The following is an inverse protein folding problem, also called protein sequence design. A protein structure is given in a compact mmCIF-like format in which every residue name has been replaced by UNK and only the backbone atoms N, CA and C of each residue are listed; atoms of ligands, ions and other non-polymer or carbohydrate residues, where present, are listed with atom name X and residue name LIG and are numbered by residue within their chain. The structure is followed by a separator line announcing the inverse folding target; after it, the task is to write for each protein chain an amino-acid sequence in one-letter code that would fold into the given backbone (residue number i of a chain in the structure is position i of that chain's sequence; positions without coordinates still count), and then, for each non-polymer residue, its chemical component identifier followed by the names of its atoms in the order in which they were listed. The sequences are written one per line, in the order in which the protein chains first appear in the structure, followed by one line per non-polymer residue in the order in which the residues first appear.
data_IF_199911552628
#
_entry.id   IF_199911552628
#
_cell.length_a   1.000
_cell.length_b   1.000
_cell.length_c   1.000
_cell.angle_alpha   90.00
_cell.angle_beta   90.00
_cell.angle_gamma   90.00
#
_symmetry.space_group_name_H-M   'P 1'
#
loop_
_entity.id
_entity.type
_entity.pdbx_description
1 polymer ?
#
# COMPACT_ATOMS: atom_id res chain seq x y z
N UNK A 1 -0.80 -6.21 -26.80
CA UNK A 1 0.08 -5.76 -25.47
C UNK A 1 -0.85 -4.20 -24.69
N UNK A 2 -2.62 -4.44 -24.97
CA UNK A 2 -2.98 -3.46 -24.94
C UNK A 2 -4.29 -3.53 -24.25
N UNK A 3 -4.50 -4.76 -23.70
CA UNK A 3 -5.73 -5.33 -23.19
C UNK A 3 -6.15 -4.93 -21.59
N UNK A 4 -4.79 -4.39 -20.52
CA UNK A 4 -5.14 -4.03 -19.28
C UNK A 4 -5.74 -2.67 -19.63
N UNK A 5 -4.76 -2.10 -20.24
CA UNK A 5 -5.48 -0.06 -20.15
C UNK A 5 -6.88 0.36 -20.21
N UNK A 6 -7.55 -0.98 -20.90
CA UNK A 6 -9.19 -0.62 -21.46
C UNK A 6 -9.51 -1.00 -20.36
N UNK A 7 -9.24 -2.23 -19.36
CA UNK A 7 -10.22 -2.51 -18.63
C UNK A 7 -10.68 -1.61 -17.13
N UNK A 8 -9.24 -1.44 -16.90
CA UNK A 8 -9.70 -0.41 -15.65
C UNK A 8 -10.45 1.09 -15.85
N UNK A 9 -9.98 1.50 -17.04
CA UNK A 9 -10.98 2.69 -17.87
C UNK A 9 -12.33 2.69 -17.32
N UNK A 10 -12.63 1.21 -18.32
CA UNK A 10 -13.98 1.16 -18.87
C UNK A 10 -14.88 0.48 -17.86
N UNK A 11 -14.22 0.01 -16.79
CA UNK A 11 -15.09 -0.26 -15.55
C UNK A 11 -15.28 0.16 -14.43
N UNK A 12 -14.53 1.68 -14.48
CA UNK A 12 -14.84 2.78 -13.73
C UNK A 12 -15.99 3.43 -13.80
N UNK A 13 -16.17 3.85 -13.07
CA UNK A 13 -17.60 5.16 -13.01
C UNK A 13 -16.75 6.45 -14.11
N UNK A 14 -17.77 6.70 -14.91
CA UNK A 14 -17.19 7.94 -15.90
C UNK A 14 -16.80 9.05 -14.89
N UNK A 15 -17.44 9.78 -13.91
CA UNK A 15 -16.96 10.77 -12.74
C UNK A 15 -16.31 9.79 -11.77
N UNK A 16 -15.00 9.40 -11.74
CA UNK A 16 -14.37 9.06 -10.97
C UNK A 16 -13.40 10.10 -10.84
N UNK A 17 -12.72 10.51 -10.01
CA UNK A 17 -11.74 11.89 -9.79
C UNK A 17 -10.73 11.08 -9.28
N UNK A 18 -10.66 10.21 -8.48
CA UNK A 18 -8.83 9.66 -8.47
C UNK A 18 -9.21 7.87 -7.65
N UNK A 19 -8.37 7.33 -7.65
CA UNK A 19 -8.04 6.02 -7.27
C UNK A 19 -6.95 5.69 -6.66
N UNK A 20 -7.06 4.97 -5.35
CA UNK A 20 -5.98 4.77 -4.34
C UNK A 20 -6.06 3.28 -4.15
N UNK A 21 -5.33 2.83 -4.43
CA UNK A 21 -4.64 1.09 -4.85
C UNK A 21 -3.71 0.83 -3.64
N UNK A 22 -4.44 0.25 -2.98
CA UNK A 22 -3.35 -0.55 -2.28
C UNK A 22 -2.87 -1.78 -2.55
N UNK A 23 -1.29 -1.63 -3.15
CA UNK A 23 -0.42 -2.83 -3.50
C UNK A 23 0.21 -3.34 -1.98
N UNK A 24 1.43 -3.72 -2.47
CA UNK A 24 2.55 -4.22 -1.11
C UNK A 24 4.16 -3.99 -1.35
N UNK A 25 4.83 -3.49 -0.54
CA UNK A 25 5.99 -3.54 -0.43
C UNK A 25 6.60 -5.12 -1.32
N UNK A 26 7.52 -4.85 -2.10
CA UNK A 26 8.47 -6.16 -2.55
C UNK A 26 7.88 -6.40 -3.59
N UNK A 27 6.61 -5.46 -4.38
CA UNK A 27 6.28 -5.71 -5.60
C UNK A 27 7.84 -5.74 -6.40
N UNK A 28 8.52 -4.75 -6.64
CA UNK A 28 9.61 -4.75 -7.34
C UNK A 28 10.90 -5.58 -6.86
N UNK A 29 10.31 -5.90 -5.72
CA UNK A 29 11.88 -7.36 -5.36
C UNK A 29 11.20 -8.17 -4.85
N UNK A 30 10.57 -9.03 -5.74
CA UNK A 30 9.57 -10.45 -5.52
C UNK A 30 10.61 -11.61 -5.83
N UNK A 31 11.50 -11.54 -6.57
CA UNK A 31 12.49 -12.51 -6.35
C UNK A 31 13.46 -12.45 -5.80
N UNK A 32 13.57 -11.41 -4.68
CA UNK A 32 14.57 -11.35 -3.25
C UNK A 32 14.25 -12.13 -2.48
N UNK A 33 14.85 -12.96 -1.33
CA UNK A 33 14.13 -13.40 -0.07
C UNK A 33 14.09 -11.93 1.06
N UNK A 34 12.93 -11.42 1.27
CA UNK A 34 11.71 -13.37 1.69
C UNK A 34 10.60 -13.15 0.97
N UNK A 35 10.55 -11.81 -0.22
CA UNK A 35 9.60 -11.97 -0.91
C UNK A 35 9.05 -12.80 -2.15
N UNK A 36 10.43 -14.02 -2.44
CA UNK A 36 10.16 -15.29 -2.79
C UNK A 36 9.57 -16.16 -2.80
N UNK A 37 9.40 -16.28 -1.19
CA UNK A 37 8.67 -17.31 -0.35
C UNK A 37 7.13 -16.54 -0.60
N UNK A 38 7.26 -14.87 -0.44
CA UNK A 38 5.53 -14.74 -0.35
C UNK A 38 5.08 -14.51 -1.98
N UNK A 39 5.85 -14.52 -2.56
CA UNK A 39 5.72 -14.80 -3.91
C UNK A 39 4.88 -16.36 -4.90
N UNK A 40 5.14 -17.06 -3.63
CA UNK A 40 5.17 -18.29 -4.34
C UNK A 40 3.62 -18.95 -5.40
N UNK A 41 2.79 -18.15 -4.52
CA UNK A 41 1.93 -18.19 -5.69
C UNK A 41 1.17 -16.87 -6.32
N UNK A 42 2.08 -16.12 -7.11
CA UNK A 42 2.01 -15.13 -7.68
C UNK A 42 1.08 -13.61 -7.27
N UNK A 43 1.30 -13.52 -5.98
CA UNK A 43 0.94 -12.46 -5.01
C UNK A 43 1.46 -11.16 -5.88
N UNK A 44 2.67 -10.99 -5.58
CA UNK A 44 3.40 -9.83 -5.90
C UNK A 44 3.02 -9.79 -7.60
N UNK A 45 3.46 -10.74 -8.21
CA UNK A 45 3.06 -10.50 -9.81
C UNK A 45 1.65 -9.92 -9.89
N UNK A 46 0.48 -10.52 -9.31
CA UNK A 46 -1.09 -9.55 -9.42
C UNK A 46 -1.05 -8.31 -9.23
N UNK A 47 -0.19 -8.13 -7.92
CA UNK A 47 0.09 -6.77 -7.85
C UNK A 47 0.31 -5.72 -8.58
N UNK A 48 1.67 -6.04 -9.26
CA UNK A 48 2.52 -5.14 -9.84
C UNK A 48 1.58 -5.10 -11.60
N UNK A 49 0.96 -6.25 -11.57
CA UNK A 49 0.17 -6.01 -12.63
C UNK A 49 -1.24 -5.02 -12.84
N UNK A 50 -1.82 -4.88 -11.62
CA UNK A 50 -2.98 -4.07 -11.01
C UNK A 50 -2.17 -2.96 -11.27
N UNK A 51 -1.49 -2.11 -10.19
CA UNK A 51 -0.14 -1.27 -10.70
C UNK A 51 -0.12 -0.72 -11.95
N UNK A 52 0.68 -1.62 -12.64
CA UNK A 52 0.54 -1.55 -13.71
C UNK A 52 -0.32 -0.59 -15.04
N UNK A 53 -1.84 -1.79 -14.91
CA UNK A 53 -2.81 -1.62 -15.19
C UNK A 53 -3.75 0.02 -15.04
N UNK A 54 -3.47 0.30 -13.39
CA UNK A 54 -4.26 1.88 -13.09
C UNK A 54 -2.83 2.75 -13.51
N UNK A 55 -1.52 2.60 -13.63
CA UNK A 55 -0.52 3.76 -13.83
C UNK A 55 -1.17 4.29 -15.74
N UNK A 56 -1.54 2.75 -15.96
CA UNK A 56 -1.40 2.88 -17.97
C UNK A 56 -2.70 3.97 -18.18
N UNK A 57 -3.68 3.48 -16.97
CA UNK A 57 -5.30 3.83 -17.49
C UNK A 57 -5.29 5.15 -17.64
N UNK A 58 -4.65 6.17 -17.04
CA UNK A 58 -5.00 7.61 -17.24
C UNK A 58 -5.83 8.06 -16.12
N UNK A 59 -6.23 7.55 -15.62
CA UNK A 59 -7.18 7.86 -14.21
C UNK A 59 -6.09 8.17 -12.87
N UNK A 60 -6.37 9.29 -12.57
CA UNK A 60 -5.91 10.05 -11.16
C UNK A 60 -5.80 8.91 -10.24
N UNK A 61 -4.30 8.43 -9.49
CA UNK A 61 -4.44 7.70 -8.70
C UNK A 61 -3.12 7.71 -7.52
N UNK A 62 -3.51 7.17 -6.33
CA UNK A 62 -1.72 7.19 -5.76
C UNK A 62 -1.86 5.61 -5.08
N UNK A 63 -0.75 4.96 -5.19
CA UNK A 63 -0.58 3.35 -5.32
C UNK A 63 0.73 3.61 -3.78
N UNK A 64 -0.04 2.59 -3.02
CA UNK A 64 0.56 2.46 -1.65
C UNK A 64 0.73 1.27 -1.51
N UNK A 65 2.07 1.02 -1.26
CA UNK A 65 2.98 -0.13 -0.99
C UNK A 65 2.79 -0.18 0.54
N UNK A 66 2.15 -0.87 1.35
CA UNK A 66 2.23 -1.42 2.71
C UNK A 66 3.09 -2.48 3.19
N UNK A 67 4.42 -2.58 4.55
CA UNK A 67 4.94 -3.02 4.83
C UNK A 67 3.88 -4.49 5.16
N UNK A 68 4.62 -5.59 6.20
CA UNK A 68 3.85 -6.67 6.49
C UNK A 68 2.58 -5.97 7.59
N UNK A 69 1.46 -6.49 7.37
CA UNK A 69 -0.13 -5.70 7.36
C UNK A 69 -0.19 -6.54 9.24
N UNK A 70 0.10 -5.22 10.36
CA UNK A 70 -0.22 -5.94 11.44
C UNK A 70 -1.57 -5.18 11.82
N UNK A 71 -2.21 -5.71 13.39
CA UNK A 71 -3.22 -4.52 14.24
C UNK A 71 -4.61 -5.47 13.14
N UNK A 72 -5.37 -5.93 14.20
CA UNK A 72 -6.58 -6.89 13.67
C UNK A 72 -7.65 -6.06 12.60
N UNK A 73 -8.84 -6.60 12.66
CA UNK A 73 -9.22 -8.10 12.84
C UNK A 73 -8.37 -9.05 12.08
N UNK A 74 -7.79 -9.84 13.09
CA UNK A 74 -7.10 -10.68 12.17
C UNK A 74 -7.72 -11.86 11.41
N UNK A 75 -8.19 -11.67 10.22
CA UNK A 75 -8.78 -12.44 9.84
C UNK A 75 -8.55 -14.44 9.16
N UNK A 76 -7.25 -14.32 9.70
CA UNK A 76 -6.40 -15.86 9.80
C UNK A 76 -5.99 -15.34 10.52
N UNK A 77 -5.88 -17.39 11.39
CA UNK A 77 -5.87 -17.76 12.43
C UNK A 77 -4.25 -17.78 12.48
N UNK A 78 -3.47 -16.86 11.85
CA UNK A 78 -1.89 -16.74 11.84
C UNK A 78 -1.05 -16.78 12.79
N UNK A 79 0.04 -16.77 12.97
CA UNK A 79 1.00 -16.88 14.22
C UNK A 79 0.48 -15.12 14.75
N UNK A 80 0.17 -14.00 14.33
CA UNK A 80 0.01 -13.16 14.82
C UNK A 80 -1.12 -13.12 15.75
N UNK A 81 -2.10 -13.73 15.60
CA UNK A 81 -3.37 -14.41 16.05
C UNK A 81 -2.81 -14.99 17.43
N UNK A 82 -1.71 -15.48 17.81
CA UNK A 82 -1.51 -16.37 18.61
C UNK A 82 -0.23 -15.27 19.44
N UNK A 83 0.42 -14.73 18.48
CA UNK A 83 1.15 -13.65 19.85
C UNK A 83 0.87 -12.86 20.14
N UNK A 84 -0.75 -12.13 19.21
CA UNK A 84 -1.46 -10.75 19.78
C UNK A 84 -0.29 -9.60 19.95
N UNK A 85 0.35 -9.77 18.85
CA UNK A 85 1.33 -8.07 18.39
C UNK A 85 0.65 -7.12 17.76
N UNK A 86 -0.50 -6.60 18.37
CA UNK A 86 -1.03 -4.90 18.81
C UNK A 86 0.27 -4.38 19.06
N UNK A 87 0.75 -3.57 18.19
CA UNK A 87 1.29 -2.20 18.13
C UNK A 87 0.36 -1.21 18.26
N UNK A 88 -0.94 -1.53 18.15
CA UNK A 88 -1.30 -0.29 17.92
C UNK A 88 -2.00 0.73 17.47
N UNK A 89 -1.19 1.25 16.43
CA UNK A 89 -0.38 1.90 15.81
C UNK A 89 0.50 3.02 16.73
N UNK A 90 1.21 2.30 17.87
CA UNK A 90 2.07 3.13 18.49
C UNK A 90 2.98 3.43 18.24
N UNK A 91 3.97 2.95 16.86
CA UNK A 91 4.88 3.55 16.20
C UNK A 91 4.51 4.40 15.43
N UNK A 92 5.76 5.74 15.14
CA UNK A 92 5.56 7.21 13.94
C UNK A 92 5.36 6.14 12.41
N UNK A 93 4.59 6.90 11.77
CA UNK A 93 4.48 6.42 9.97
C UNK A 93 5.74 7.22 9.14
N UNK A 94 6.43 6.18 8.65
CA UNK A 94 7.56 6.19 7.67
C UNK A 94 7.13 6.26 6.03
N UNK A 95 7.36 7.35 5.19
CA UNK A 95 7.01 7.17 3.99
C UNK A 95 8.13 7.12 3.07
N UNK A 96 8.11 5.31 2.09
CA UNK A 96 9.11 5.49 1.32
C UNK A 96 9.40 5.79 -0.55
N UNK A 97 9.88 5.78 -1.18
CA UNK A 97 9.78 5.56 -2.64
C UNK A 97 10.29 4.76 -2.68
N UNK A 98 10.57 3.67 -4.42
CA UNK A 98 11.27 3.16 -4.87
C UNK A 98 11.23 1.36 -4.43
N UNK A 99 10.11 1.00 -3.50
CA UNK A 99 9.96 -0.05 -3.18
C UNK A 99 11.46 -0.42 -2.20
N UNK A 100 11.45 0.36 -1.00
CA UNK A 100 12.69 -0.01 -0.25
C UNK A 100 12.95 0.06 1.04
N UNK A 101 11.90 0.32 2.09
CA UNK A 101 11.53 -0.33 2.99
C UNK A 101 10.84 -1.66 3.71
N UNK A 102 11.33 -1.80 4.29
CA UNK A 102 10.96 -3.37 5.24
C UNK A 102 10.52 -3.24 6.47
N UNK A 103 9.42 -3.30 6.95
CA UNK A 103 8.89 -3.45 8.22
C UNK A 103 7.22 -3.75 7.80
N UNK A 104 6.47 -3.24 9.40
CA UNK A 104 5.38 -3.60 9.47
C UNK A 104 4.48 -2.26 9.33
N UNK A 105 3.23 -2.79 8.93
CA UNK A 105 2.38 -1.29 8.75
C UNK A 105 1.18 -1.92 9.35
N UNK A 106 0.34 -1.10 10.29
CA UNK A 106 -0.74 -0.70 11.46
C UNK A 106 -1.79 -1.24 9.83
N UNK A 107 -2.62 -1.87 9.85
CA UNK A 107 -4.12 -1.47 9.25
C UNK A 107 -4.73 0.05 9.43
N UNK A 108 -4.95 0.20 10.44
CA UNK A 108 -5.17 1.86 10.67
C UNK A 108 -4.29 2.69 10.07
N UNK A 109 -3.06 3.07 10.32
CA UNK A 109 -2.24 3.71 9.59
C UNK A 109 -2.57 3.71 8.12
N UNK A 110 -2.70 2.42 7.35
CA UNK A 110 -2.92 2.56 6.30
C UNK A 110 -4.05 2.92 5.69
N UNK A 111 -5.02 2.30 6.53
CA UNK A 111 -6.51 2.81 5.94
C UNK A 111 -6.61 4.64 6.37
N UNK A 112 -5.69 5.52 7.07
CA UNK A 112 -5.57 6.84 6.93
C UNK A 112 -4.74 7.44 6.18
N UNK A 113 -3.99 6.54 6.04
CA UNK A 113 -2.88 7.07 4.20
C UNK A 113 -4.06 7.06 3.25
N UNK A 114 -4.89 5.85 3.21
CA UNK A 114 -5.82 5.78 1.93
C UNK A 114 -6.65 7.20 1.80
N UNK A 115 -7.07 7.27 3.24
CA UNK A 115 -8.35 8.52 3.41
C UNK A 115 -7.55 9.63 2.61
N UNK A 116 -6.34 10.08 3.59
CA UNK A 116 -5.97 11.40 3.34
C UNK A 116 -4.91 11.71 1.85
N UNK A 117 -4.55 10.46 1.31
CA UNK A 117 -4.08 10.83 -0.21
C UNK A 117 -5.72 11.35 -0.90
N UNK A 118 -6.47 11.03 -0.62
CA UNK A 118 -7.86 11.45 -1.65
C UNK A 118 -7.62 12.48 -1.42
N UNK A 119 -7.34 13.97 -0.40
CA UNK A 119 -7.23 14.72 -0.11
C UNK A 119 -6.06 15.92 -0.55
N UNK A 120 -4.81 14.97 -1.04
CA UNK A 120 -3.88 15.76 -0.71
C UNK A 120 -3.09 15.49 -2.21
N UNK A 121 -3.05 16.87 -3.19
CA UNK A 121 -2.48 17.15 -4.30
C UNK A 121 -1.08 16.46 -4.33
N UNK A 122 -0.17 16.08 -3.43
CA UNK A 122 0.96 15.81 -3.40
C UNK A 122 0.85 14.65 -3.34
N UNK A 123 0.10 13.71 -3.48
CA UNK A 123 -0.03 12.31 -3.53
C UNK A 123 -0.97 11.80 -5.35
N UNK A 124 -1.22 12.83 -6.10
CA UNK A 124 -1.68 12.45 -7.23
C UNK A 124 -0.59 11.95 -8.22
N UNK A 125 -0.90 10.53 -8.70
CA UNK A 125 -0.26 9.88 -9.93
C UNK A 125 1.21 9.67 -8.92
N UNK A 126 1.20 9.28 -7.66
CA UNK A 126 2.41 8.79 -6.35
C UNK A 126 2.26 7.26 -6.69
N UNK A 127 3.23 6.59 -6.11
CA UNK A 127 3.58 5.40 -5.63
C UNK A 127 4.61 5.61 -4.33
N UNK A 128 4.18 5.28 -3.61
CA UNK A 128 4.87 5.27 -2.01
C UNK A 128 4.77 3.81 -0.89
N UNK A 129 5.45 3.59 0.03
CA UNK A 129 5.87 2.48 0.57
C UNK A 129 5.28 3.02 2.22
N UNK A 130 4.62 2.36 2.84
CA UNK A 130 4.21 3.04 3.90
C UNK A 130 4.75 1.39 4.81
N UNK A 131 5.33 2.10 6.12
CA UNK A 131 6.04 1.15 7.44
C UNK A 131 5.78 1.96 8.40
N UNK A 132 5.85 1.23 9.66
CA UNK A 132 5.65 1.70 11.10
C UNK A 132 7.02 1.73 11.80
N UNK A 133 7.62 2.99 11.90
CA UNK A 133 8.67 2.61 12.83
C UNK A 133 9.25 3.92 13.74
N UNK A 134 10.11 4.32 14.48
CA UNK A 134 10.38 5.17 15.39
C UNK A 134 9.58 4.98 16.38
N UNK A 135 9.31 6.86 16.83
CA UNK A 135 8.49 7.36 17.78
C UNK A 135 7.39 8.07 17.07
N UNK A 136 6.09 7.59 17.79
CA UNK A 136 5.02 8.03 17.18
C UNK A 136 4.40 9.88 17.61
N UNK A 137 4.28 10.70 16.85
CA UNK A 137 4.23 12.24 17.33
C UNK A 137 2.71 12.28 18.24
N UNK A 138 2.27 12.58 19.11
CA UNK A 138 0.70 12.99 19.10
C UNK A 138 -0.17 13.32 18.14
N UNK A 139 0.02 14.04 16.99
CA UNK A 139 -0.31 14.34 15.81
C UNK A 139 0.36 13.98 14.49
N UNK A 140 -0.49 13.40 13.74
CA UNK A 140 0.13 12.80 12.40
C UNK A 140 -0.38 14.11 11.53
N UNK A 141 0.71 14.44 10.66
CA UNK A 141 1.13 15.65 10.12
C UNK A 141 1.05 15.36 8.28
N UNK A 142 -0.17 14.90 8.03
CA UNK A 142 -0.12 13.41 6.61
C UNK A 142 1.09 14.95 4.95
N UNK A 143 0.26 15.98 5.33
CA UNK A 143 1.12 16.91 4.61
C UNK A 143 2.36 17.33 4.57
N UNK A 144 3.09 16.91 5.76
CA UNK A 144 4.59 16.95 5.94
C UNK A 144 5.03 15.15 5.88
N UNK A 145 4.21 14.45 5.32
CA UNK A 145 4.86 12.72 5.60
C UNK A 145 4.34 12.47 3.48
N UNK A 146 3.87 13.42 3.00
CA UNK A 146 3.73 12.86 1.34
C UNK A 146 4.66 13.81 0.73
#
# INVERSE_FOLDING_TARGET
MNNQILVVRASAPQNLQRFVFVSSCGVERKDQFPFSILNKFGVLDAKQKGENAIINSGILYTIIRPGRLIDGPFTAYDLATLLKTTSGGKLGIVLGKGDKLNGDASRIDVAAACVESLFDSNTENQIFEIVNQGTRPDIIDWNKLF
#
